data_IF_439499063673
#
_entry.id   IF_439499063673
#
_cell.length_a   1.000
_cell.length_b   1.000
_cell.length_c   1.000
_cell.angle_alpha   90.00
_cell.angle_beta   90.00
_cell.angle_gamma   90.00
#
_symmetry.space_group_name_H-M   'P 1'
#
loop_
_entity.id
_entity.type
_entity.pdbx_description
1 polymer ?
#
# COMPACT_ATOMS: atom_id res chain seq x y z
N UNK A 1 0.60 -1.44 -34.54
CA UNK A 1 0.71 -0.77 -33.42
C UNK A 1 0.01 -2.06 -32.43
N UNK A 2 0.54 -2.57 -31.68
CA UNK A 2 0.02 -3.98 -30.96
C UNK A 2 -0.66 -3.48 -29.80
N UNK A 3 -2.07 -3.54 -30.29
CA UNK A 3 -2.93 -3.39 -28.87
C UNK A 3 -2.90 -4.88 -28.17
N UNK A 4 -2.28 -5.00 -27.21
CA UNK A 4 -2.47 -6.69 -26.51
C UNK A 4 -3.28 -6.57 -25.52
N UNK A 5 -4.66 -6.97 -26.08
CA UNK A 5 -5.99 -7.48 -25.08
C UNK A 5 -5.42 -8.87 -24.29
N UNK A 6 -4.52 -8.49 -23.78
CA UNK A 6 -3.84 -9.58 -22.73
C UNK A 6 -4.59 -9.37 -21.48
N UNK A 7 -5.90 -10.01 -21.19
CA UNK A 7 -6.34 -10.62 -19.57
C UNK A 7 -5.48 -10.92 -19.13
N UNK A 8 -4.05 -10.25 -18.10
CA UNK A 8 -3.65 -10.44 -17.30
C UNK A 8 -4.27 -11.43 -15.92
N UNK A 9 -4.47 -12.87 -16.36
CA UNK A 9 -5.33 -13.01 -14.70
C UNK A 9 -4.30 -12.18 -13.69
N UNK A 10 -5.61 -12.12 -12.64
CA UNK A 10 -5.38 -11.60 -11.24
C UNK A 10 -3.78 -11.89 -10.65
N UNK A 11 -2.77 -11.91 -10.34
CA UNK A 11 -2.01 -12.80 -9.55
C UNK A 11 -3.19 -13.13 -8.55
N UNK A 12 -2.56 -14.64 -7.88
CA UNK A 12 -2.78 -14.77 -7.06
C UNK A 12 -2.31 -14.15 -5.76
N UNK A 13 -3.54 -14.32 -4.44
CA UNK A 13 -2.68 -13.25 -3.58
C UNK A 13 -1.73 -14.45 -2.88
N UNK A 14 -0.77 -13.44 -2.09
CA UNK A 14 0.06 -14.88 -1.42
C UNK A 14 -0.59 -15.42 -0.02
N UNK A 15 -0.09 -16.62 0.13
CA UNK A 15 -1.17 -17.68 1.04
C UNK A 15 0.51 -18.36 2.28
N UNK A 16 0.59 -17.45 3.35
CA UNK A 16 -0.36 -16.63 4.09
C UNK A 16 0.07 -15.52 3.59
N UNK A 17 -1.31 -14.08 3.48
CA UNK A 17 -1.13 -13.02 2.90
C UNK A 17 -0.97 -12.12 4.16
N UNK A 18 -0.40 -11.14 3.96
CA UNK A 18 0.26 -9.86 4.90
C UNK A 18 -1.16 -9.29 5.93
N UNK A 19 -0.72 -9.27 6.77
CA UNK A 19 -1.69 -9.05 7.56
C UNK A 19 -2.33 -7.65 7.34
N UNK A 20 -1.33 -6.61 6.91
CA UNK A 20 -1.74 -5.08 6.84
C UNK A 20 -2.20 -4.96 5.58
N UNK A 21 -2.01 -5.45 4.68
CA UNK A 21 -1.87 -5.19 3.28
C UNK A 21 -3.14 -6.07 2.49
N UNK A 22 -3.23 -7.60 3.22
CA UNK A 22 -3.78 -8.06 3.01
C UNK A 22 -3.83 -8.77 1.68
N UNK A 23 -2.72 -9.02 1.28
CA UNK A 23 -2.24 -9.54 -0.03
C UNK A 23 -2.14 -8.68 -0.95
N UNK A 24 -2.19 -7.44 -0.87
CA UNK A 24 -2.52 -6.40 -2.05
C UNK A 24 -0.82 -6.11 -2.62
N UNK A 25 -0.42 -5.96 -1.39
CA UNK A 25 1.30 -4.83 -1.44
C UNK A 25 1.24 -3.41 -1.18
N UNK A 26 0.22 -3.10 -1.33
CA UNK A 26 -0.07 -1.91 -0.84
C UNK A 26 -0.68 -1.46 -0.01
N UNK A 27 -0.34 -0.07 0.42
CA UNK A 27 -1.77 0.25 1.54
C UNK A 27 -2.23 2.16 0.96
N UNK A 28 -2.90 2.68 1.85
CA UNK A 28 -3.46 4.08 2.18
C UNK A 28 -1.78 4.39 2.35
N UNK A 29 -1.68 5.64 1.21
CA UNK A 29 -0.42 6.91 1.70
C UNK A 29 -0.87 7.61 2.83
N UNK A 30 0.30 6.87 3.75
CA UNK A 30 0.38 7.63 4.97
C UNK A 30 0.53 9.52 5.40
N UNK A 31 0.59 9.89 4.06
CA UNK A 31 0.60 11.28 3.95
C UNK A 31 -0.55 12.33 3.42
N UNK A 32 -1.27 11.61 2.90
CA UNK A 32 -2.44 11.68 2.25
C UNK A 32 -3.71 11.47 2.42
N UNK A 33 -3.70 10.22 2.85
CA UNK A 33 -4.88 8.77 3.32
C UNK A 33 -5.35 8.87 2.24
N UNK A 34 -4.55 8.15 1.45
CA UNK A 34 -5.63 7.35 0.35
C UNK A 34 -5.92 8.42 -0.78
N UNK A 35 -5.65 9.65 -0.84
CA UNK A 35 -6.54 11.12 -1.62
C UNK A 35 -5.82 11.30 -2.70
N UNK A 36 -4.58 11.29 -2.83
CA UNK A 36 -3.19 11.50 -3.75
C UNK A 36 -2.74 12.84 -3.68
N UNK A 37 -3.31 13.73 -3.04
CA UNK A 37 -3.22 14.79 -2.99
C UNK A 37 -3.65 15.59 -1.11
N UNK A 38 -2.96 16.71 -1.10
CA UNK A 38 -2.87 17.66 -0.19
C UNK A 38 -3.77 18.73 -0.11
N UNK A 39 -4.33 19.18 -0.66
CA UNK A 39 -5.24 20.52 -0.74
C UNK A 39 -6.91 19.67 -0.82
N UNK A 40 -7.71 20.84 -0.58
CA UNK A 40 -9.35 20.22 -0.19
C UNK A 40 -9.55 18.58 -0.03
N UNK A 41 -8.60 18.05 0.99
CA UNK A 41 -8.62 16.55 1.14
C UNK A 41 -10.00 15.84 1.62
N UNK A 42 -10.71 16.67 2.45
CA UNK A 42 -12.05 17.07 2.82
C UNK A 42 -13.30 16.41 1.72
N UNK A 43 -12.82 16.98 0.63
CA UNK A 43 -13.86 16.90 -0.91
C UNK A 43 -13.47 16.26 -1.25
N UNK A 44 -14.58 14.89 -2.16
CA UNK A 44 -14.47 14.17 -3.25
C UNK A 44 -13.72 14.77 -4.50
N UNK A 45 -14.31 15.89 -5.07
CA UNK A 45 -14.05 16.74 -6.46
C UNK A 45 -13.15 17.98 -5.81
N UNK A 46 -12.20 18.21 -6.52
CA UNK A 46 -11.86 20.07 -6.41
C UNK A 46 -12.96 20.84 -6.52
N UNK A 47 -12.97 21.99 -6.34
CA UNK A 47 -13.21 23.06 -6.53
C UNK A 47 -12.86 23.19 -8.09
N UNK A 48 -14.27 24.06 -8.53
CA UNK A 48 -14.01 24.34 -9.67
C UNK A 48 -12.75 25.69 -10.46
N UNK A 49 -11.74 24.96 -10.99
CA UNK A 49 -10.37 26.19 -10.88
C UNK A 49 -9.64 25.84 -10.06
N UNK A 50 -9.27 24.95 -9.60
CA UNK A 50 -8.17 24.78 -8.43
C UNK A 50 -7.97 23.58 -8.85
N UNK A 51 -6.08 23.62 -9.24
CA UNK A 51 -5.69 22.06 -9.46
C UNK A 51 -5.01 21.37 -8.38
N UNK A 52 -5.05 20.28 -7.77
CA UNK A 52 -4.93 19.40 -7.11
C UNK A 52 -3.04 19.29 -6.77
N UNK A 53 -3.33 19.77 -5.50
CA UNK A 53 -1.54 19.93 -5.00
C UNK A 53 -1.43 18.52 -4.54
N UNK A 54 -0.57 18.12 -5.74
CA UNK A 54 -0.14 16.12 -5.10
C UNK A 54 0.56 15.94 -4.44
N UNK A 55 0.10 15.10 -3.73
CA UNK A 55 1.03 14.30 -2.76
C UNK A 55 2.23 14.10 -3.03
N UNK A 56 3.68 14.50 -2.54
CA UNK A 56 5.03 14.36 -3.16
C UNK A 56 5.94 12.86 -3.10
N UNK A 57 4.86 12.42 -1.61
CA UNK A 57 5.35 10.92 -1.32
C UNK A 57 4.67 9.77 -1.93
N UNK A 58 3.68 9.98 -2.17
CA UNK A 58 2.74 8.69 -3.56
C UNK A 58 2.85 9.26 -4.86
N UNK A 59 3.84 10.38 -5.20
CA UNK A 59 3.15 11.07 -6.68
C UNK A 59 1.88 11.18 -7.08
N UNK A 60 0.47 11.37 -6.15
CA UNK A 60 0.00 11.46 -6.70
C UNK A 60 -1.46 10.24 -7.20
N UNK A 61 -0.74 9.24 -6.35
CA UNK A 61 -1.54 7.86 -7.06
C UNK A 61 -2.57 7.30 -5.15
N UNK A 62 -2.59 7.87 -4.51
CA UNK A 62 -2.77 7.91 -3.32
C UNK A 62 -2.45 6.67 -2.13
N UNK A 63 -1.85 5.43 -2.74
CA UNK A 63 -1.36 4.38 -2.35
C UNK A 63 0.31 4.79 -2.22
N UNK A 64 0.65 3.67 -0.86
CA UNK A 64 1.98 3.39 -0.41
C UNK A 64 2.60 2.05 -0.49
N UNK A 65 3.76 1.65 -0.90
CA UNK A 65 3.84 0.40 -0.47
C UNK A 65 3.97 -0.29 1.23
N UNK A 66 3.57 -1.51 0.87
CA UNK A 66 3.41 -1.73 2.83
C UNK A 66 4.32 -2.14 3.63
N UNK A 67 4.61 -0.94 4.31
CA UNK A 67 5.27 -0.84 5.33
C UNK A 67 6.27 -2.26 6.07
N UNK A 68 4.93 -3.42 6.53
CA UNK A 68 4.98 -4.73 6.72
C UNK A 68 6.06 -5.86 5.43
N UNK A 69 5.29 -6.11 4.39
CA UNK A 69 5.67 -6.36 3.28
C UNK A 69 6.83 -6.16 2.51
N UNK A 70 6.85 -4.98 2.36
CA UNK A 70 7.39 -3.94 1.42
C UNK A 70 7.07 -4.28 0.02
N UNK A 71 5.47 -4.52 -0.64
CA UNK A 71 5.61 -4.54 -1.55
C UNK A 71 5.14 -6.19 -1.95
N UNK A 72 5.48 -7.05 -1.35
CA UNK A 72 5.29 -8.47 -1.84
C UNK A 72 3.94 -8.95 -1.86
N UNK A 73 3.05 -8.39 -0.68
CA UNK A 73 2.12 -9.01 -0.21
C UNK A 73 1.69 -10.19 0.57
N UNK A 74 3.05 -10.91 0.75
CA UNK A 74 3.02 -12.10 1.72
C UNK A 74 3.61 -11.72 3.18
N UNK A 75 3.18 -12.61 3.69
CA UNK A 75 3.11 -12.79 5.19
C UNK A 75 4.36 -13.09 5.73
N UNK A 76 4.88 -12.14 6.65
CA UNK A 76 6.53 -11.82 6.94
C UNK A 76 6.47 -12.19 8.61
N UNK A 77 6.99 -12.96 8.99
CA UNK A 77 7.16 -12.85 10.80
C UNK A 77 7.62 -11.57 11.13
N UNK A 78 7.28 -11.42 12.51
CA UNK A 78 7.77 -9.76 12.73
C UNK A 78 9.38 -10.30 13.37
N UNK A 79 10.10 -9.05 12.44
CA UNK A 79 11.19 -8.52 12.88
C UNK A 79 11.91 -8.84 13.93
N UNK A 80 12.30 -9.41 14.84
CA UNK A 80 13.41 -9.09 16.23
C UNK A 80 13.51 -10.15 16.66
N UNK A 81 13.92 -9.82 18.23
CA UNK A 81 14.71 -11.18 18.69
C UNK A 81 13.74 -11.79 19.53
N UNK A 82 13.99 -12.78 18.82
CA UNK A 82 13.23 -13.99 19.75
C UNK A 82 14.09 -14.45 20.92
N UNK A 83 13.56 -13.72 22.01
CA UNK A 83 13.80 -14.38 23.90
C UNK A 83 13.49 -15.86 23.89
N UNK A 84 14.69 -16.48 23.64
CA UNK A 84 14.32 -18.12 24.20
C UNK A 84 14.23 -17.72 25.34
N UNK A 85 13.01 -18.42 26.17
CA UNK A 85 12.85 -18.58 27.48
C UNK A 85 13.75 -19.81 28.00
N UNK A 86 14.91 -19.23 28.51
CA UNK A 86 15.37 -20.36 29.53
C UNK A 86 14.09 -20.78 29.91
N UNK A 87 14.25 -21.82 30.24
CA UNK A 87 13.42 -22.47 31.31
C UNK A 87 14.84 -23.09 31.83
N UNK A 88 15.01 -22.21 33.00
CA UNK A 88 15.95 -22.81 34.03
C UNK A 88 15.07 -24.13 34.80
N UNK A 89 16.03 -25.10 34.73
CA UNK A 89 15.72 -26.29 34.99
C UNK A 89 15.23 -26.33 36.71
#
# INVERSE_FOLDING_TARGET
MMQSNIRRERPKRPDPPCTICRGTGKIDCRNCFGRGRTNHADLVMLPKGEWPQWCRICGGSGLDYCHRCHGTGEFREPMGFHFATIHRK
#
